data_IF_744028089509
#
_entry.id   IF_744028089509
#
_cell.length_a   1.000
_cell.length_b   1.000
_cell.length_c   1.000
_cell.angle_alpha   90.00
_cell.angle_beta   90.00
_cell.angle_gamma   90.00
#
_symmetry.space_group_name_H-M   'P 1'
#
loop_
_entity.id
_entity.type
_entity.pdbx_description
1 polymer ?
#
# COMPACT_ATOMS: atom_id res chain seq x y z
N UNK A 1 24.30 -5.52 -10.37
CA UNK A 1 22.95 -5.92 -10.49
C UNK A 1 22.46 -5.72 -9.37
N UNK A 2 23.02 -5.70 -8.07
CA UNK A 2 22.31 -4.22 -6.50
C UNK A 2 21.76 -3.15 -7.34
N UNK A 3 21.86 -2.12 -8.41
CA UNK A 3 21.55 -0.93 -8.55
C UNK A 3 20.36 -0.86 -9.34
N UNK A 4 20.14 -2.16 -10.06
CA UNK A 4 18.67 -2.31 -10.91
C UNK A 4 17.46 -2.62 -9.77
N UNK A 5 17.61 -3.50 -8.97
CA UNK A 5 16.77 -4.24 -8.03
C UNK A 5 16.34 -2.91 -6.85
N UNK A 6 17.53 -2.41 -6.82
CA UNK A 6 17.19 -0.69 -5.60
C UNK A 6 16.40 -0.23 -6.96
N UNK A 7 16.52 0.23 -7.69
CA UNK A 7 15.98 1.09 -8.83
C UNK A 7 14.59 0.22 -8.97
N UNK A 8 13.90 -0.96 -9.20
CA UNK A 8 12.88 -1.42 -9.00
C UNK A 8 11.62 -1.30 -8.04
N UNK A 9 12.82 -1.84 -6.37
CA UNK A 9 11.95 -1.16 -5.26
C UNK A 9 11.66 0.15 -5.19
N UNK A 10 12.46 0.83 -5.56
CA UNK A 10 12.05 2.25 -5.41
C UNK A 10 11.04 2.84 -6.52
N UNK A 11 10.70 2.18 -7.51
CA UNK A 11 9.62 2.27 -8.33
C UNK A 11 8.14 1.61 -7.68
N UNK A 12 8.41 0.56 -6.85
CA UNK A 12 7.07 -0.10 -6.46
C UNK A 12 6.96 0.50 -5.29
N UNK A 13 8.21 1.26 -4.25
CA UNK A 13 7.92 1.89 -2.91
C UNK A 13 6.95 3.20 -3.36
N UNK A 14 7.44 4.31 -4.94
CA UNK A 14 6.55 5.27 -4.98
C UNK A 14 5.66 4.97 -5.42
N UNK A 15 4.68 3.81 -6.11
CA UNK A 15 3.66 3.28 -6.69
C UNK A 15 3.12 2.88 -5.35
N UNK A 16 3.15 2.26 -4.21
CA UNK A 16 2.31 2.36 -3.62
C UNK A 16 2.33 3.10 -2.55
N UNK A 17 3.12 4.33 -2.41
CA UNK A 17 2.87 5.21 -1.97
C UNK A 17 1.38 6.13 -2.59
N UNK A 18 1.60 6.76 -4.06
CA UNK A 18 0.50 7.18 -4.42
C UNK A 18 -0.73 6.60 -4.58
N UNK A 19 -0.49 4.79 -4.53
CA UNK A 19 -1.98 4.58 -4.20
C UNK A 19 -2.84 4.73 -2.62
N UNK A 20 -1.58 4.88 -1.77
CA UNK A 20 -1.95 5.18 -0.20
C UNK A 20 -2.28 6.10 -0.60
N UNK A 21 -2.03 7.43 -1.16
CA UNK A 21 -2.38 8.70 -0.88
C UNK A 21 -3.73 8.83 -1.72
N UNK A 22 -3.99 8.37 -2.93
CA UNK A 22 -5.03 7.99 -3.45
C UNK A 22 -6.16 7.57 -2.27
N UNK A 23 -5.99 6.94 -1.67
CA UNK A 23 -7.18 5.92 -1.07
C UNK A 23 -7.48 7.15 -0.07
N UNK A 24 -6.46 7.62 0.49
CA UNK A 24 -6.95 9.20 1.58
C UNK A 24 -7.34 9.77 0.95
N UNK A 25 -7.20 10.67 -0.89
CA UNK A 25 -8.33 11.08 -1.54
C UNK A 25 -9.70 10.93 -1.29
N UNK A 26 -9.61 9.36 -0.52
CA UNK A 26 -11.24 8.83 -1.04
C UNK A 26 -11.18 8.25 -2.83
N UNK A 27 -10.46 7.85 -3.22
CA UNK A 27 -10.02 7.50 -4.45
C UNK A 27 -10.02 5.83 -4.71
N UNK A 28 -10.83 5.35 -5.40
CA UNK A 28 -11.04 3.98 -5.76
C UNK A 28 -10.24 3.12 -5.98
N UNK A 29 -9.60 4.15 -7.45
CA UNK A 29 -8.73 2.98 -8.26
C UNK A 29 -7.45 2.14 -7.64
N UNK A 30 -7.30 2.11 -6.22
CA UNK A 30 -6.10 1.45 -6.02
C UNK A 30 -6.76 0.29 -4.93
N UNK A 31 -7.67 0.12 -4.84
CA UNK A 31 -8.63 -1.10 -4.53
C UNK A 31 -8.49 -2.61 -5.19
N UNK A 32 -8.36 -3.24 -4.93
CA UNK A 32 -8.42 -5.04 -5.47
C UNK A 32 -9.94 -5.04 -5.98
N UNK A 33 -10.16 -6.49 -6.81
CA UNK A 33 -11.29 -6.22 -6.75
C UNK A 33 -12.51 -6.61 -6.14
N UNK A 34 -11.75 -7.55 -4.68
CA UNK A 34 -12.43 -7.86 -3.81
C UNK A 34 -13.10 -6.55 -3.29
N UNK A 35 -12.00 -5.82 -2.59
CA UNK A 35 -12.02 -4.31 -1.74
C UNK A 35 -13.28 -3.81 -2.77
N UNK A 36 -12.89 -3.59 -4.31
CA UNK A 36 -14.39 -3.01 -4.60
C UNK A 36 -15.70 -3.47 -4.60
N UNK A 37 -15.92 -4.63 -5.24
CA UNK A 37 -16.96 -5.54 -4.70
C UNK A 37 -17.64 -5.29 -3.27
N UNK A 38 -16.75 -5.66 -2.49
CA UNK A 38 -17.28 -5.21 -1.40
C UNK A 38 -17.30 -3.08 -1.17
N UNK A 39 -17.19 -2.28 -1.67
CA UNK A 39 -17.14 -0.58 -1.81
C UNK A 39 -18.68 -0.66 -2.87
N UNK A 40 -19.06 -1.77 -3.77
CA UNK A 40 -19.98 -1.51 -4.44
C UNK A 40 -21.11 -2.15 -3.70
N UNK A 41 -21.18 -3.19 -3.04
CA UNK A 41 -22.15 -4.29 -2.46
C UNK A 41 -22.39 -2.73 -1.43
N UNK A 42 -21.79 -2.05 -0.96
CA UNK A 42 -21.72 -1.21 0.41
C UNK A 42 -23.03 -0.11 -0.03
N UNK A 43 -22.66 0.23 -1.01
CA UNK A 43 -23.10 1.25 -2.45
C UNK A 43 -24.36 1.24 -2.45
N UNK A 44 -24.81 0.00 -3.03
CA UNK A 44 -25.60 -0.30 -3.71
C UNK A 44 -26.93 -1.08 -2.32
N UNK A 45 -26.46 -1.21 -1.57
CA UNK A 45 -27.17 -1.41 0.51
C UNK A 45 -27.37 -0.05 0.64
N UNK A 46 -26.83 1.20 0.57
CA UNK A 46 -26.78 2.52 1.28
C UNK A 46 -27.74 3.23 0.11
N UNK A 47 -28.35 3.07 -1.49
CA UNK A 47 -28.64 3.48 -2.13
C UNK A 47 -29.95 2.98 -1.52
N UNK A 48 -30.19 1.88 -1.57
CA UNK A 48 -31.11 1.11 -1.22
C UNK A 48 -31.94 1.36 0.14
N UNK A 49 -31.19 1.74 1.22
CA UNK A 49 -31.97 2.05 2.41
C UNK A 49 -32.27 3.81 2.56
N UNK A 50 -31.60 4.29 1.63
CA UNK A 50 -32.04 5.59 1.18
C UNK A 50 -33.43 5.71 0.61
N UNK A 51 -33.55 5.23 -0.33
CA UNK A 51 -34.56 4.97 -1.25
C UNK A 51 -35.89 4.61 -0.08
N UNK A 52 -35.75 3.96 0.64
CA UNK A 52 -36.86 3.75 1.67
C UNK A 52 -36.51 4.24 2.82
N UNK A 53 -35.81 5.36 2.75
CA UNK A 53 -35.93 6.32 4.17
C UNK A 53 -35.66 6.00 5.24
N UNK A 54 -34.65 5.23 5.23
CA UNK A 54 -33.85 3.87 6.73
C UNK A 54 -32.75 5.01 6.26
N UNK A 55 -31.70 4.54 7.53
CA UNK A 55 -30.56 5.15 8.18
C UNK A 55 -29.49 4.39 7.22
N UNK A 56 -28.32 5.59 6.82
CA UNK A 56 -27.42 4.91 6.24
C UNK A 56 -25.88 5.00 7.00
N UNK A 57 -26.23 5.31 8.06
CA UNK A 57 -25.21 5.24 9.13
C UNK A 57 -24.53 4.16 9.20
N UNK A 58 -25.25 2.83 9.41
CA UNK A 58 -24.40 1.73 9.46
C UNK A 58 -23.70 1.06 7.73
N UNK A 59 -23.72 1.68 5.98
CA UNK A 59 -23.12 1.61 5.40
C UNK A 59 -22.16 2.53 5.09
N UNK A 60 -22.19 3.73 6.06
CA UNK A 60 -20.90 4.55 5.83
C UNK A 60 -19.74 4.13 6.73
N UNK A 61 -20.36 3.58 7.87
CA UNK A 61 -19.43 2.90 8.98
C UNK A 61 -18.58 1.89 8.20
N UNK A 62 -19.28 1.27 7.02
CA UNK A 62 -18.61 -0.04 6.81
C UNK A 62 -18.08 0.22 5.52
N UNK A 63 -18.32 1.73 4.92
CA UNK A 63 -17.55 1.93 4.09
C UNK A 63 -16.43 2.78 4.23
N UNK A 64 -15.96 3.21 5.43
CA UNK A 64 -15.35 3.85 6.31
C UNK A 64 -13.99 2.82 6.71
N UNK A 65 -14.48 1.78 7.46
CA UNK A 65 -14.14 0.79 8.10
C UNK A 65 -13.09 -0.66 6.78
N UNK A 66 -14.27 -0.41 5.27
CA UNK A 66 -13.22 -0.30 4.70
C UNK A 66 -11.93 0.37 4.00
N UNK A 67 -12.33 1.42 4.20
CA UNK A 67 -11.19 2.58 3.66
C UNK A 67 -10.02 2.35 4.82
N UNK A 68 -10.62 2.53 6.00
CA UNK A 68 -9.30 1.95 7.01
C UNK A 68 -8.40 0.27 6.79
N UNK A 69 -9.25 -0.23 6.08
CA UNK A 69 -8.76 -1.54 6.04
C UNK A 69 -7.45 -1.32 4.89
N UNK A 70 -7.95 -0.75 3.87
CA UNK A 70 -7.21 -0.73 2.69
C UNK A 70 -6.18 -0.04 2.93
N UNK A 71 -5.97 1.11 4.24
CA UNK A 71 -5.04 1.86 4.25
C UNK A 71 -4.17 1.08 4.94
N UNK A 72 -4.22 0.35 5.92
CA UNK A 72 -3.88 -0.63 6.94
C UNK A 72 -2.79 -1.71 5.74
N UNK A 73 -3.80 -2.16 4.95
CA UNK A 73 -3.01 -2.79 3.91
C UNK A 73 -2.08 -2.37 3.13
N UNK A 74 -1.86 -1.45 2.59
CA UNK A 74 -1.34 -0.32 1.62
C UNK A 74 0.41 -0.02 2.30
N UNK A 75 -0.25 0.18 3.64
CA UNK A 75 0.99 0.62 4.68
C UNK A 75 1.80 -0.23 4.91
N UNK A 76 1.19 -1.79 4.92
CA UNK A 76 1.94 -2.87 5.43
C UNK A 76 2.97 -3.71 4.16
N UNK A 77 2.34 -3.17 2.96
CA UNK A 77 3.12 -3.36 1.84
C UNK A 77 4.22 -2.34 1.54
N UNK A 78 4.06 -1.35 1.90
CA UNK A 78 5.06 -0.20 2.19
C UNK A 78 6.20 -0.53 2.98
N UNK A 79 6.01 -0.78 4.33
CA UNK A 79 6.71 -1.15 5.48
C UNK A 79 7.57 -2.42 4.82
N UNK A 80 6.88 -3.34 4.09
CA UNK A 80 7.72 -4.72 3.50
C UNK A 80 8.53 -4.56 2.66
N UNK A 81 8.62 -3.51 1.47
CA UNK A 81 9.11 -2.95 0.48
C UNK A 81 10.45 -1.80 1.41
N UNK A 82 10.02 -1.32 2.03
CA UNK A 82 11.15 -0.65 2.82
C UNK A 82 12.14 -1.67 3.67
N UNK A 83 11.69 -2.43 4.13
CA UNK A 83 12.57 -3.54 4.85
C UNK A 83 13.58 -4.24 3.46
N UNK A 84 12.76 -4.74 2.50
CA UNK A 84 13.44 -5.56 1.69
C UNK A 84 14.78 -4.03 1.23
N UNK A 85 14.46 -3.05 0.49
CA UNK A 85 15.51 -1.96 0.60
C UNK A 85 16.75 -1.86 1.28
N UNK A 86 16.31 -1.58 2.92
CA UNK A 86 17.13 -1.76 3.85
C UNK A 86 18.12 -2.92 3.50
N UNK A 87 17.65 -4.49 3.78
CA UNK A 87 18.27 -5.35 3.40
C UNK A 87 19.46 -5.27 2.45
N UNK A 88 19.23 -4.92 1.20
CA UNK A 88 20.25 -4.67 -0.16
C UNK A 88 20.88 -3.70 0.19
N UNK A 89 20.66 -2.57 1.05
CA UNK A 89 21.33 -1.17 1.02
C UNK A 89 22.50 -1.63 2.71
N UNK A 90 21.76 -2.62 3.42
CA UNK A 90 23.44 -3.69 3.92
C UNK A 90 24.33 -4.31 3.59
N UNK A 91 23.43 -5.21 2.75
CA UNK A 91 24.52 -6.07 1.81
C UNK A 91 25.47 -5.49 1.11
N UNK A 92 25.01 -4.38 0.58
CA UNK A 92 26.29 -3.57 -0.49
C UNK A 92 26.92 -3.19 0.41
N UNK A 93 26.64 -2.62 1.96
CA UNK A 93 27.53 -1.72 2.14
C UNK A 93 28.35 -2.75 3.43
N UNK A 94 27.88 -4.03 3.32
CA UNK A 94 29.09 -5.34 3.92
C UNK A 94 30.02 -5.66 2.88
N UNK A 95 29.64 -5.62 1.46
CA UNK A 95 30.70 -6.23 0.82
C UNK A 95 31.06 -4.95 0.02
N UNK A 96 31.20 -3.61 0.22
CA UNK A 96 32.24 -2.51 0.26
C UNK A 96 33.28 -2.88 1.12
N UNK A 97 32.74 -3.12 2.49
CA UNK A 97 33.50 -2.76 3.85
C UNK A 97 34.41 -3.96 3.64
N UNK A 98 34.09 -5.58 3.10
CA UNK A 98 35.01 -6.72 2.71
C UNK A 98 35.73 -6.16 1.98
N UNK A 99 35.60 -5.25 0.55
CA UNK A 99 36.24 -5.14 -0.11
C UNK A 99 37.37 -4.27 0.07
N UNK A 100 37.29 -3.12 1.20
CA UNK A 100 38.37 -2.10 2.08
C UNK A 100 38.77 -2.94 2.78
N UNK A 101 38.61 -4.23 3.33
CA UNK A 101 39.63 -4.53 4.21
C UNK A 101 40.90 -6.01 3.51
N UNK A 102 40.43 -5.77 2.64
CA UNK A 102 41.39 -6.82 1.38
C UNK A 102 42.19 -6.07 0.74
N UNK A 103 42.09 -4.42 0.42
CA UNK A 103 42.95 -3.61 -1.13
C UNK A 103 43.89 -3.16 0.38
N UNK A 104 43.69 -3.08 1.97
CA UNK A 104 44.89 -2.27 3.04
C UNK A 104 45.91 -3.18 3.17
N UNK A 105 47.00 -4.09 2.97
CA UNK A 105 47.85 -4.23 2.86
C UNK A 105 48.76 -4.18 1.57
#
# INVERSE_FOLDING_TARGET
MGNSEMRRLDREIEKTRKKLEAVRRGEWWPLTARERLSMSRALASGAHSAHRNRSTSRVENRMDSLGSSVEMRLTAELTALHGERQRLITEAARAKAARKSSGWF
#
